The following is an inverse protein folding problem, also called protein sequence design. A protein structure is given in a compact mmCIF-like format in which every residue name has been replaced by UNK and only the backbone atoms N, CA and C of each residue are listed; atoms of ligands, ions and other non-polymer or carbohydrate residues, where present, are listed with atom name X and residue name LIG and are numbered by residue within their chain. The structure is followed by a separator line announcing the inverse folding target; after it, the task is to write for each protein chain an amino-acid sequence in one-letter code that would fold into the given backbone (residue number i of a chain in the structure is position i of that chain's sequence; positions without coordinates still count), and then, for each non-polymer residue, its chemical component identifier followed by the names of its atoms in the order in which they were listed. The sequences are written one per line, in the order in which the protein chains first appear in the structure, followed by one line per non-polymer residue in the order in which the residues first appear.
data_IF_021567631959
#
_entry.id   IF_021567631959
#
_cell.length_a   1.000
_cell.length_b   1.000
_cell.length_c   1.000
_cell.angle_alpha   90.00
_cell.angle_beta   90.00
_cell.angle_gamma   90.00
#
_symmetry.space_group_name_H-M   'P 1'
#
loop_
_entity.id
_entity.type
_entity.pdbx_description
1 polymer ?
#
# COMPACT_ATOMS: atom_id res chain seq x y z
N UNK A 1 17.47 -9.02 5.25
CA UNK A 1 16.17 -8.00 4.67
C UNK A 1 16.56 -7.28 3.55
N UNK A 2 16.57 -7.84 2.06
CA UNK A 2 16.29 -6.90 1.36
C UNK A 2 15.87 -6.05 1.14
N UNK A 3 16.94 -3.88 1.78
CA UNK A 3 16.31 -3.13 1.42
C UNK A 3 15.69 -2.73 0.19
N UNK A 4 14.26 -2.65 0.48
CA UNK A 4 13.69 -2.13 -0.88
C UNK A 4 13.83 -1.23 -0.74
N UNK A 5 14.01 -0.25 -2.46
CA UNK A 5 14.41 0.92 -2.48
C UNK A 5 13.51 1.53 -1.78
N UNK A 6 13.47 3.41 -1.57
CA UNK A 6 12.40 3.96 -1.02
C UNK A 6 11.59 4.47 -2.62
N UNK A 7 11.67 4.28 -3.94
CA UNK A 7 11.07 4.23 -4.95
C UNK A 7 10.08 3.27 -4.82
N UNK A 8 10.15 2.10 -4.32
CA UNK A 8 8.94 1.02 -4.01
C UNK A 8 8.13 1.27 -3.17
N UNK A 9 8.36 2.80 -1.97
CA UNK A 9 7.03 2.78 -1.37
C UNK A 9 6.26 3.76 -1.32
N UNK A 10 5.16 3.81 -1.05
CA UNK A 10 3.45 4.36 -0.86
C UNK A 10 3.22 4.63 -0.06
N UNK A 11 2.69 6.17 0.60
CA UNK A 11 2.38 6.54 1.66
C UNK A 11 0.75 5.83 2.17
N UNK A 12 0.13 6.16 3.11
CA UNK A 12 -0.89 5.60 3.25
C UNK A 12 -1.17 6.33 4.54
N UNK A 13 -2.40 6.16 4.49
CA UNK A 13 -2.96 7.11 6.76
C UNK A 13 -4.34 5.62 6.65
N UNK A 14 -4.13 5.92 7.91
CA UNK A 14 -5.42 4.96 8.75
C UNK A 14 -6.07 6.04 9.25
N UNK A 15 -7.82 5.71 8.93
CA UNK A 15 -9.09 6.92 9.24
C UNK A 15 -9.93 5.55 9.67
N UNK A 16 -9.92 5.52 10.96
CA UNK A 16 -11.74 4.67 11.37
C UNK A 16 -10.99 3.24 11.55
N UNK A 17 -9.58 2.60 10.81
CA UNK A 17 -9.07 1.36 11.17
C UNK A 17 -9.42 0.95 9.37
N UNK A 18 -9.82 1.89 8.42
CA UNK A 18 -9.61 1.46 7.07
C UNK A 18 -8.24 2.63 6.49
N UNK A 19 -7.62 2.30 5.95
CA UNK A 19 -6.40 2.57 5.14
C UNK A 19 -6.91 3.16 3.45
N UNK A 20 -5.85 4.30 3.67
CA UNK A 20 -6.47 5.44 2.39
C UNK A 20 -4.94 5.90 1.71
N UNK A 21 -5.01 6.40 0.83
CA UNK A 21 -4.16 6.94 -0.01
C UNK A 21 -4.89 8.46 -0.53
N UNK A 22 -3.80 9.29 -0.12
CA UNK A 22 -3.88 10.97 -0.80
C UNK A 22 -4.28 10.70 -2.07
N UNK A 23 -3.09 9.64 -3.03
CA UNK A 23 -3.48 9.57 -4.31
C UNK A 23 -2.65 8.22 -4.80
N UNK A 24 -3.04 7.90 -5.76
CA UNK A 24 -3.29 6.46 -6.26
C UNK A 24 -1.73 6.40 -6.92
N UNK A 25 -0.63 5.41 -6.84
CA UNK A 25 0.48 5.36 -7.30
C UNK A 25 0.21 5.20 -8.83
N UNK A 26 -0.86 4.79 -9.90
CA UNK A 26 -0.83 4.03 -10.71
C UNK A 26 -1.66 4.99 -11.79
N UNK A 27 -2.86 5.34 -11.20
CA UNK A 27 -3.87 6.63 -12.05
C UNK A 27 -4.12 7.67 -11.50
N UNK A 28 -2.98 8.18 -10.37
CA UNK A 28 -3.14 9.62 -10.03
C UNK A 28 -4.34 10.13 -9.32
N UNK A 29 -5.47 9.13 -9.45
CA UNK A 29 -6.69 9.34 -8.55
C UNK A 29 -6.55 9.85 -7.09
N UNK A 30 -7.38 11.29 -7.07
CA UNK A 30 -7.23 11.47 -5.55
C UNK A 30 -7.80 10.58 -4.25
N UNK A 31 -7.39 10.51 -2.89
CA UNK A 31 -8.56 10.53 -2.03
C UNK A 31 -8.75 8.55 -2.31
N UNK A 32 -8.07 7.82 -2.51
CA UNK A 32 -8.56 6.70 -2.69
C UNK A 32 -8.83 5.75 -1.15
N UNK A 33 -9.83 5.36 -0.93
CA UNK A 33 -9.91 4.56 0.04
C UNK A 33 -9.94 2.86 0.13
N UNK A 34 -9.22 2.25 0.05
CA UNK A 34 -8.53 0.88 -0.23
C UNK A 34 -9.52 0.02 0.50
N UNK A 35 -9.47 -1.31 -0.16
CA UNK A 35 -10.36 -2.56 0.34
C UNK A 35 -9.62 -3.19 1.65
N UNK A 36 -8.42 -2.41 2.18
CA UNK A 36 -7.38 -3.48 2.77
C UNK A 36 -8.25 -3.46 4.10
N UNK A 37 -8.10 -4.97 4.35
CA UNK A 37 -9.09 -5.33 6.31
C UNK A 37 -7.76 -5.20 7.30
N UNK A 38 -8.01 -4.54 7.76
CA UNK A 38 -7.18 -4.48 9.11
C UNK A 38 -6.65 -5.84 9.26
N UNK A 39 -7.09 -7.06 9.15
CA UNK A 39 -6.17 -8.35 8.80
C UNK A 39 -4.85 -8.18 8.37
N UNK A 40 -5.56 -7.89 6.45
CA UNK A 40 -4.08 -7.66 6.04
C UNK A 40 -3.28 -6.70 6.15
N UNK A 41 -3.58 -5.64 6.92
CA UNK A 41 -2.64 -4.85 7.27
C UNK A 41 -1.46 -5.30 8.36
N UNK A 42 -2.35 -5.76 9.04
CA UNK A 42 -1.33 -6.65 10.42
C UNK A 42 -0.55 -7.74 9.77
N UNK A 43 -0.78 -8.24 8.63
CA UNK A 43 -0.26 -9.48 8.05
C UNK A 43 0.78 -8.53 7.14
N UNK A 44 0.84 -7.40 6.81
CA UNK A 44 1.59 -6.49 5.95
C UNK A 44 2.79 -6.40 7.08
N UNK A 45 2.21 -5.77 7.99
CA UNK A 45 3.36 -5.38 9.23
C UNK A 45 4.28 -6.68 9.70
N UNK A 46 3.67 -7.79 10.08
CA UNK A 46 4.23 -9.38 10.27
C UNK A 46 4.96 -9.34 8.95
N UNK A 47 5.14 -8.77 7.67
CA UNK A 47 6.19 -9.49 6.63
C UNK A 47 5.58 -10.18 5.97
N UNK A 48 4.20 -10.82 6.01
CA UNK A 48 3.51 -11.31 5.23
C UNK A 48 2.63 -11.03 4.08
N UNK A 49 3.38 -11.29 2.86
CA UNK A 49 2.94 -10.72 1.95
C UNK A 49 1.52 -10.78 1.62
N UNK A 50 1.36 -9.24 1.15
CA UNK A 50 0.19 -8.86 1.08
C UNK A 50 -0.20 -8.14 -0.13
N UNK A 51 -1.35 -8.79 -1.04
CA UNK A 51 -1.94 -8.27 -2.70
C UNK A 51 -2.93 -7.12 -2.18
N UNK A 52 -2.72 -5.92 -2.40
CA UNK A 52 -3.91 -4.96 -2.69
C UNK A 52 -4.35 -4.46 -4.03
N UNK A 53 -5.15 -4.53 -4.48
CA UNK A 53 -6.16 -4.24 -5.20
C UNK A 53 -6.58 -3.03 -5.22
N UNK A 54 -6.24 -1.89 -6.26
CA UNK A 54 -6.92 -0.33 -5.74
C UNK A 54 -8.30 -0.40 -6.76
N UNK A 55 -9.02 0.34 -5.97
CA UNK A 55 -10.59 0.39 -6.37
C UNK A 55 -10.83 1.13 -8.08
N UNK A 56 -9.81 2.16 -7.49
CA UNK A 56 -9.95 3.11 -8.46
C UNK A 56 -9.47 2.75 -9.93
N UNK A 57 -8.52 2.04 -10.04
CA UNK A 57 -7.84 1.60 -11.32
C UNK A 57 -7.86 -0.08 -11.58
N UNK A 58 -7.91 -0.58 -10.84
CA UNK A 58 -7.89 -2.25 -10.32
C UNK A 58 -6.34 -2.58 -10.59
N UNK A 59 -5.67 -2.05 -10.53
CA UNK A 59 -3.95 -2.23 -10.00
C UNK A 59 -3.57 -2.42 -8.79
N UNK A 60 -3.27 -4.18 -9.38
CA UNK A 60 -2.87 -4.91 -8.16
C UNK A 60 -1.51 -4.57 -7.60
N UNK A 61 -1.44 -4.52 -6.38
CA UNK A 61 0.14 -4.02 -5.69
C UNK A 61 0.41 -5.09 -4.79
N UNK A 62 1.83 -5.58 -4.94
CA UNK A 62 2.16 -6.60 -3.96
C UNK A 62 3.29 -5.64 -2.65
N UNK A 63 2.31 -5.62 -1.43
CA UNK A 63 2.97 -5.06 -0.15
C UNK A 63 3.89 -6.09 0.66
N UNK A 64 5.29 -5.83 0.31
CA UNK A 64 6.07 -6.78 1.39
C UNK A 64 6.24 -6.56 2.49
N UNK A 65 6.07 -5.04 2.74
CA UNK A 65 5.84 -4.59 4.26
C UNK A 65 5.32 -3.21 4.59
N UNK A 66 4.52 -3.60 5.51
CA UNK A 66 4.35 -2.07 6.24
C UNK A 66 4.51 -1.73 7.21
N UNK A 67 4.78 -0.25 7.55
CA UNK A 67 5.09 0.29 9.03
C UNK A 67 4.08 1.55 9.23
N UNK A 68 3.98 2.21 9.68
CA UNK A 68 3.17 3.36 10.23
C UNK A 68 2.65 4.19 9.25
N UNK A 69 2.97 4.52 7.77
CA UNK A 69 2.40 5.11 7.13
C UNK A 69 3.36 4.94 5.79
N UNK A 70 4.09 3.93 5.28
CA UNK A 70 4.43 3.35 3.77
C UNK A 70 4.41 1.97 3.92
N UNK A 71 3.45 1.44 2.48
CA UNK A 71 4.05 -0.10 2.10
C UNK A 71 5.13 0.77 1.38
N UNK A 72 6.05 -1.01 1.99
CA UNK A 72 7.03 -1.27 0.67
C UNK A 72 6.29 -2.59 -0.24
N UNK A 73 6.55 -2.33 -1.49
CA UNK A 73 6.22 -3.32 -2.56
C UNK A 73 7.55 -3.70 -3.30
N UNK A 74 7.02 -4.78 -4.14
CA UNK A 74 7.81 -5.30 -5.23
C UNK A 74 8.24 -4.68 -6.26
N UNK A 75 7.39 -3.67 -6.16
CA UNK A 75 7.57 -2.30 -7.80
C UNK A 75 7.74 -1.48 -7.47
N UNK A 76 8.10 0.05 -8.50
CA UNK A 76 8.66 1.01 -8.24
C UNK A 76 7.07 1.99 -8.69
N UNK A 77 7.01 2.61 -7.35
CA UNK A 77 5.38 3.08 -7.43
C UNK A 77 5.76 4.40 -7.66
N UNK A 78 6.97 4.96 -7.26
CA UNK A 78 7.45 6.84 -7.33
C UNK A 78 8.20 6.60 -8.54
N UNK A 79 7.64 7.83 -9.39
CA UNK A 79 8.25 7.91 -10.84
C UNK A 79 9.83 8.53 -10.51
#
# INVERSE_FOLDING_TARGET
MELLPFQNTWPYDRIGGDVYFDECPKCNEPNVLTYMKQKQLRDAFDGVKTTLILPCCNYSMVIMHADDDYFWTTERLRK
#
